data_IF_771478572385
#
_entry.id   IF_771478572385
#
_cell.length_a   1.000
_cell.length_b   1.000
_cell.length_c   1.000
_cell.angle_alpha   90.00
_cell.angle_beta   90.00
_cell.angle_gamma   90.00
#
_symmetry.space_group_name_H-M   'P 1'
#
loop_
_entity.id
_entity.type
_entity.pdbx_description
1 polymer ?
#
# COMPACT_ATOMS: atom_id res chain seq x y z
N UNK A 1 -3.78 -19.61 -25.87
CA UNK A 1 -4.17 -18.68 -25.54
C UNK A 1 -3.06 -18.26 -25.40
N UNK A 2 -2.68 -16.79 -25.16
CA UNK A 2 -1.66 -15.99 -25.68
C UNK A 2 -1.15 -16.15 -23.67
N UNK A 3 0.01 -16.14 -23.53
CA UNK A 3 0.33 -16.24 -22.09
C UNK A 3 0.12 -14.79 -20.97
N UNK A 4 -0.23 -14.71 -19.98
CA UNK A 4 -0.59 -13.42 -19.25
C UNK A 4 0.47 -13.58 -18.47
N UNK A 5 0.16 -11.77 -18.37
CA UNK A 5 1.39 -10.98 -17.13
C UNK A 5 0.98 -10.26 -16.85
N UNK A 6 0.61 -9.95 -15.35
CA UNK A 6 -0.28 -8.70 -14.31
C UNK A 6 1.49 -8.15 -13.46
N UNK A 7 1.59 -6.89 -13.65
CA UNK A 7 2.26 -6.35 -12.67
C UNK A 7 1.42 -5.00 -12.15
N UNK A 8 1.94 -4.47 -10.81
CA UNK A 8 1.68 -3.50 -10.37
C UNK A 8 2.97 -2.71 -10.10
N UNK A 9 2.21 -1.57 -9.98
CA UNK A 9 3.04 -0.64 -8.68
C UNK A 9 2.15 -0.70 -7.14
N UNK A 10 3.00 0.13 -6.36
CA UNK A 10 2.05 0.80 -5.08
C UNK A 10 1.13 1.10 -5.91
N UNK A 11 0.08 1.63 -4.82
CA UNK A 11 -0.56 2.48 -4.94
C UNK A 11 -0.48 3.80 -4.51
N UNK A 12 -0.24 4.88 -4.63
CA UNK A 12 0.57 5.84 -4.17
C UNK A 12 -0.12 7.06 -3.17
N UNK A 13 -0.11 7.54 -2.37
CA UNK A 13 -0.86 8.35 -1.43
C UNK A 13 -1.04 10.06 -1.69
N UNK A 14 -2.37 10.19 -1.69
CA UNK A 14 -2.68 11.90 -2.08
C UNK A 14 -2.20 13.00 -0.91
N UNK A 15 -1.45 12.90 -0.10
CA UNK A 15 -1.38 13.55 0.77
C UNK A 15 -0.23 15.00 0.40
N UNK A 16 0.53 14.17 -0.76
CA UNK A 16 1.81 15.06 -1.31
C UNK A 16 2.01 15.03 -2.83
N UNK A 17 2.74 15.65 -3.21
CA UNK A 17 2.91 15.67 -5.11
C UNK A 17 3.64 14.64 -5.58
N UNK A 18 3.49 14.34 -6.78
CA UNK A 18 4.73 13.32 -7.00
C UNK A 18 6.01 14.04 -7.33
N UNK A 19 7.01 12.42 -6.75
CA UNK A 19 7.99 12.96 -6.72
C UNK A 19 9.47 12.09 -7.48
N UNK A 20 10.18 11.97 -7.31
CA UNK A 20 11.34 11.28 -8.60
C UNK A 20 11.00 9.33 -8.28
N UNK A 21 10.94 9.12 -7.01
CA UNK A 21 10.23 8.04 -6.67
C UNK A 21 9.29 7.25 -7.40
N UNK A 22 8.22 8.02 -6.96
CA UNK A 22 7.23 7.49 -8.10
C UNK A 22 7.13 7.28 -9.39
N UNK A 23 7.68 8.28 -10.07
CA UNK A 23 8.48 8.45 -11.20
C UNK A 23 9.27 6.53 -11.50
N UNK A 24 10.08 6.38 -10.86
CA UNK A 24 11.01 5.26 -10.84
C UNK A 24 10.52 4.12 -11.03
N UNK A 25 9.40 3.71 -9.67
CA UNK A 25 8.73 2.81 -9.90
C UNK A 25 7.82 2.61 -11.18
N UNK A 26 6.82 3.27 -11.47
CA UNK A 26 6.14 3.16 -12.27
C UNK A 26 6.58 3.09 -13.98
N UNK A 27 8.09 3.43 -14.04
CA UNK A 27 8.58 3.48 -15.45
C UNK A 27 9.73 2.24 -15.24
N UNK A 28 9.65 1.73 -14.24
CA UNK A 28 10.29 -0.09 -14.02
C UNK A 28 9.10 -0.56 -14.65
N UNK A 29 7.61 -0.47 -13.87
CA UNK A 29 6.51 -1.48 -14.22
C UNK A 29 5.85 -1.10 -15.91
N UNK A 30 6.17 0.00 -16.13
CA UNK A 30 5.69 0.42 -17.60
C UNK A 30 7.09 -0.42 -18.64
N UNK A 31 8.13 -0.22 -18.29
CA UNK A 31 9.17 -1.12 -19.42
C UNK A 31 8.44 -2.56 -18.94
N UNK A 32 8.51 -3.36 -17.65
CA UNK A 32 8.29 -4.64 -18.27
C UNK A 32 7.03 -4.56 -18.80
N UNK A 33 5.53 -4.19 -18.46
CA UNK A 33 4.46 -4.22 -19.63
C UNK A 33 4.50 -4.17 -20.66
N UNK A 34 5.32 -3.08 -21.23
CA UNK A 34 5.49 -2.92 -22.77
C UNK A 34 6.76 -4.16 -23.48
N UNK A 35 7.49 -4.47 -22.52
CA UNK A 35 8.39 -5.82 -23.13
C UNK A 35 7.40 -6.94 -23.16
N UNK A 36 6.76 -7.25 -22.22
CA UNK A 36 5.78 -8.77 -22.27
C UNK A 36 4.91 -8.59 -23.51
N UNK A 37 4.05 -7.16 -23.61
CA UNK A 37 2.68 -6.64 -25.02
C UNK A 37 3.98 -7.16 -25.82
N UNK A 38 5.02 -6.36 -26.39
CA UNK A 38 6.04 -6.36 -27.11
C UNK A 38 6.41 -8.08 -27.59
N UNK A 39 6.47 -9.08 -26.33
CA UNK A 39 6.81 -10.27 -26.68
C UNK A 39 5.09 -11.33 -27.01
N UNK A 40 4.06 -10.52 -27.18
CA UNK A 40 2.90 -11.16 -27.46
C UNK A 40 2.25 -12.02 -26.38
N UNK A 41 2.59 -11.53 -25.44
CA UNK A 41 1.37 -11.68 -24.01
C UNK A 41 0.45 -11.19 -23.87
N UNK A 42 -0.41 -11.33 -23.30
CA UNK A 42 -1.79 -10.39 -22.67
C UNK A 42 -1.44 -9.76 -21.25
N UNK A 43 -1.63 -8.60 -21.41
CA UNK A 43 -1.00 -7.63 -20.06
C UNK A 43 -1.21 -7.04 -19.60
N UNK A 44 -1.50 -7.00 -17.95
CA UNK A 44 -2.60 -6.23 -17.91
C UNK A 44 -1.65 -5.22 -16.00
N UNK A 45 -1.79 -3.97 -16.80
CA UNK A 45 -0.24 -3.15 -15.96
C UNK A 45 -1.39 -2.06 -14.97
N UNK A 46 -1.65 -2.18 -13.75
CA UNK A 46 -2.06 -1.29 -12.80
C UNK A 46 -1.59 -0.45 -11.87
N UNK A 47 -1.49 0.57 -11.86
CA UNK A 47 -0.97 1.45 -11.15
C UNK A 47 -2.68 2.57 -10.44
N UNK A 48 -2.13 3.11 -9.18
CA UNK A 48 -3.24 4.12 -8.24
C UNK A 48 -2.41 4.52 -7.65
N UNK A 49 -4.09 5.24 -6.66
CA UNK A 49 -3.61 6.20 -5.30
C UNK A 49 -4.28 5.58 -4.36
N UNK A 50 -3.71 5.92 -3.09
CA UNK A 50 -4.01 5.68 -1.51
C UNK A 50 -5.37 6.72 -0.97
N UNK A 51 -6.05 7.12 -0.79
CA UNK A 51 -7.06 7.92 -0.78
C UNK A 51 -7.75 7.89 0.35
N UNK A 52 -7.42 7.15 1.49
CA UNK A 52 -7.81 6.51 2.96
C UNK A 52 -6.66 7.25 3.81
N UNK A 53 -7.18 7.42 5.26
CA UNK A 53 -6.39 7.48 6.60
C UNK A 53 -5.86 9.11 6.72
N UNK A 54 -6.06 8.80 8.55
CA UNK A 54 -5.87 10.21 8.95
C UNK A 54 -4.88 11.40 8.34
N UNK A 55 -3.94 11.10 7.92
CA UNK A 55 -3.09 11.49 6.85
C UNK A 55 -3.38 12.74 5.73
N UNK A 56 -4.14 11.91 5.39
CA UNK A 56 -5.24 12.33 4.09
C UNK A 56 -6.16 13.42 4.86
N UNK A 57 -6.74 13.09 5.74
CA UNK A 57 -7.54 13.62 6.50
C UNK A 57 -7.12 15.14 6.54
N UNK A 58 -6.18 14.74 7.71
CA UNK A 58 -5.16 16.14 8.43
C UNK A 58 -5.02 17.37 7.38
N UNK A 59 -4.25 16.86 5.89
CA UNK A 59 -3.44 16.94 5.18
C UNK A 59 -4.73 18.53 4.43
N UNK A 60 -6.14 17.30 3.96
CA UNK A 60 -7.18 18.34 3.33
C UNK A 60 -7.42 19.26 4.50
N UNK A 61 -7.90 19.24 5.86
CA UNK A 61 -8.12 20.10 6.88
C UNK A 61 -7.00 21.33 6.73
N UNK A 62 -5.80 21.15 6.28
CA UNK A 62 -4.87 22.24 6.37
C UNK A 62 -4.99 22.99 5.37
N UNK A 63 -5.37 22.88 4.19
CA UNK A 63 -5.81 23.64 2.84
C UNK A 63 -7.46 23.79 3.23
N UNK A 64 -7.92 23.72 3.64
CA UNK A 64 -9.59 24.00 4.10
C UNK A 64 -10.45 23.44 2.61
N UNK A 65 -10.29 22.07 2.13
CA UNK A 65 -10.75 20.71 1.30
C UNK A 65 -11.52 19.79 2.38
N UNK A 66 -12.57 19.05 1.74
CA UNK A 66 -12.77 17.61 2.06
C UNK A 66 -11.74 16.95 1.82
N UNK A 67 -11.43 15.63 1.90
CA UNK A 67 -10.83 14.79 1.85
C UNK A 67 -10.50 14.07 0.35
N UNK A 68 -12.41 14.18 0.04
CA UNK A 68 -12.63 13.52 -1.49
C UNK A 68 -11.81 14.77 -2.80
N UNK A 69 -12.09 15.89 -2.52
CA UNK A 69 -11.46 17.31 -3.07
C UNK A 69 -10.36 17.23 -3.32
N UNK A 70 -9.42 16.80 -2.20
CA UNK A 70 -7.88 16.80 -1.90
C UNK A 70 -7.74 15.22 -2.82
N UNK A 71 -8.12 14.42 -2.36
CA UNK A 71 -7.73 13.29 -3.61
C UNK A 71 -8.04 13.52 -5.10
N UNK A 72 -9.17 14.11 -5.15
CA UNK A 72 -10.08 14.36 -6.84
C UNK A 72 -8.59 15.05 -7.52
N UNK A 73 -8.16 16.66 -6.70
CA UNK A 73 -7.50 17.26 -6.95
C UNK A 73 -5.77 16.69 -7.24
N UNK A 74 -5.10 15.64 -6.39
CA UNK A 74 -3.78 15.15 -6.69
C UNK A 74 -3.51 14.05 -7.91
N UNK A 75 -4.92 13.48 -7.25
CA UNK A 75 -4.79 12.24 -8.58
C UNK A 75 -4.83 12.51 -9.71
N UNK A 76 -5.61 13.97 -10.35
CA UNK A 76 -5.36 14.55 -11.63
C UNK A 76 -3.76 14.99 -11.67
N UNK A 77 -2.92 15.04 -11.00
CA UNK A 77 -1.27 15.43 -10.85
C UNK A 77 -0.63 14.12 -11.60
N UNK A 78 -0.85 12.87 -10.79
CA UNK A 78 -0.37 11.84 -11.05
C UNK A 78 -0.95 11.53 -12.56
N UNK A 79 -2.14 11.77 -12.84
CA UNK A 79 -2.23 11.36 -14.47
C UNK A 79 -1.87 12.10 -15.38
N UNK A 80 -1.78 13.13 -14.97
CA UNK A 80 -0.70 13.93 -15.87
C UNK A 80 0.34 13.74 -15.90
N UNK A 81 1.23 13.43 -14.63
CA UNK A 81 2.42 12.62 -14.63
C UNK A 81 3.01 11.41 -15.77
N UNK A 82 1.90 10.74 -15.32
CA UNK A 82 1.52 9.30 -16.20
C UNK A 82 1.52 9.63 -17.78
N UNK A 83 0.74 10.56 -18.27
CA UNK A 83 0.66 11.31 -19.08
C UNK A 83 2.16 11.86 -19.87
N UNK A 84 2.76 12.50 -19.38
CA UNK A 84 3.98 13.00 -19.88
C UNK A 84 5.22 12.07 -19.73
N UNK A 85 5.11 11.43 -19.02
CA UNK A 85 6.04 10.04 -18.47
C UNK A 85 5.30 9.16 -20.16
N UNK A 86 4.38 9.38 -20.65
CA UNK A 86 3.92 8.22 -21.71
C UNK A 86 3.40 7.09 -20.89
N UNK A 87 3.72 6.58 -19.67
CA UNK A 87 3.13 5.43 -19.07
C UNK A 87 1.87 4.83 -19.68
N UNK A 88 1.78 3.33 -19.93
CA UNK A 88 0.85 2.64 -20.76
C UNK A 88 0.32 1.69 -19.87
N UNK A 89 0.28 2.12 -18.12
CA UNK A 89 -0.94 1.40 -17.58
C UNK A 89 -2.69 1.09 -18.08
N UNK A 90 -2.79 -0.10 -17.97
CA UNK A 90 -3.79 -0.61 -18.72
C UNK A 90 -5.40 -0.17 -17.49
N UNK A 91 -4.83 0.38 -16.08
CA UNK A 91 -6.16 0.91 -15.40
C UNK A 91 -5.50 1.49 -14.42
N UNK A 92 -6.19 2.98 -13.64
CA UNK A 92 -6.01 3.75 -12.29
C UNK A 92 -6.77 3.24 -10.83
N UNK A 93 -6.67 2.74 -10.06
CA UNK A 93 -7.37 2.58 -8.71
C UNK A 93 -7.32 3.76 -8.12
N UNK A 94 -8.34 3.92 -7.43
CA UNK A 94 -8.25 5.29 -6.45
C UNK A 94 -9.21 4.20 -5.53
N UNK A 95 -8.71 4.11 -4.15
CA UNK A 95 -9.23 4.12 -3.17
C UNK A 95 -11.08 4.06 -2.64
N UNK A 96 -11.09 5.03 -3.21
CA UNK A 96 -12.11 5.65 -3.05
C UNK A 96 -13.42 5.08 -3.86
N UNK A 97 -12.82 4.50 -4.85
CA UNK A 97 -14.38 3.61 -5.85
C UNK A 97 -14.68 3.03 -5.04
N UNK A 98 -16.06 2.65 -5.85
CA UNK A 98 -17.06 1.66 -5.69
C UNK A 98 -16.69 0.40 -5.85
N UNK A 99 -16.23 -0.02 -6.73
CA UNK A 99 -15.33 -1.22 -7.19
C UNK A 99 -14.47 -1.35 -5.41
N UNK A 100 -13.50 -0.60 -5.26
CA UNK A 100 -12.38 -1.42 -4.91
C UNK A 100 -13.06 -1.11 -3.35
N UNK A 101 -14.35 -0.46 -2.64
CA UNK A 101 -14.98 -0.33 -1.31
C UNK A 101 -15.18 -1.75 -1.22
N UNK A 102 -16.27 -2.14 -2.33
CA UNK A 102 -16.77 -3.42 -1.89
C UNK A 102 -15.58 -5.21 -2.30
N UNK A 103 -14.73 -4.34 -2.70
CA UNK A 103 -13.64 -5.60 -2.62
C UNK A 103 -12.74 -5.59 -0.90
N UNK A 104 -12.63 -4.47 -0.43
CA UNK A 104 -12.27 -4.47 0.71
C UNK A 104 -13.52 -4.97 1.81
N UNK A 105 -14.59 -4.33 1.37
CA UNK A 105 -15.44 -5.18 2.69
C UNK A 105 -16.10 -6.65 2.17
N UNK A 106 -15.65 -7.08 0.97
CA UNK A 106 -15.79 -8.39 1.07
C UNK A 106 -14.82 -9.24 1.40
N UNK A 107 -13.59 -9.01 1.51
CA UNK A 107 -12.12 -9.34 1.96
C UNK A 107 -12.03 -9.27 3.27
N UNK A 108 -12.73 -8.08 4.03
CA UNK A 108 -13.15 -8.29 5.54
C UNK A 108 -13.77 -9.20 6.05
N UNK A 109 -14.98 -8.83 5.16
CA UNK A 109 -16.12 -10.25 5.77
C UNK A 109 -16.34 -11.74 5.36
N UNK A 110 -15.04 -11.79 4.49
CA UNK A 110 -15.01 -13.58 4.33
C UNK A 110 -13.80 -13.89 5.56
N UNK A 111 -12.44 -12.57 5.71
CA UNK A 111 -11.91 -12.89 6.89
C UNK A 111 -12.25 -13.23 8.24
N UNK A 112 -13.78 -12.62 8.60
CA UNK A 112 -13.86 -12.68 9.53
C UNK A 112 -14.70 -13.52 10.02
N UNK A 113 -15.63 -14.51 8.49
CA UNK A 113 -16.42 -15.53 8.72
C UNK A 113 -15.29 -16.58 8.68
N UNK A 114 -14.26 -16.55 8.61
CA UNK A 114 -12.95 -17.89 8.59
C UNK A 114 -12.73 -17.55 10.02
N UNK A 115 -13.27 -16.89 10.70
CA UNK A 115 -12.66 -16.85 13.04
C UNK A 115 -11.72 -16.54 12.95
N UNK A 116 -10.78 -15.33 11.63
CA UNK A 116 -9.63 -14.74 11.51
C UNK A 116 -9.34 -13.40 12.31
N UNK A 117 -10.47 -12.53 12.44
CA UNK A 117 -10.70 -11.56 12.76
C UNK A 117 -11.40 -11.61 14.60
N UNK A 118 -11.08 -10.66 15.29
CA UNK A 118 -11.10 -10.86 16.46
C UNK A 118 -10.83 -9.67 17.34
N UNK A 119 -11.68 -9.17 18.29
CA UNK A 119 -11.55 -7.48 18.98
C UNK A 119 -10.42 -7.98 19.87
N UNK A 120 -9.37 -7.30 20.34
CA UNK A 120 -8.64 -6.94 21.24
C UNK A 120 -8.60 -5.40 21.50
N UNK A 121 -7.82 -5.32 22.37
CA UNK A 121 -7.22 -4.11 23.03
C UNK A 121 -5.72 -4.03 22.50
N UNK A 122 -5.31 -2.85 21.94
CA UNK A 122 -3.56 -2.80 21.19
C UNK A 122 -3.45 -1.15 22.07
N UNK A 123 -2.12 -1.83 22.80
CA UNK A 123 -1.61 -0.81 23.83
C UNK A 123 -0.15 -0.84 23.64
N UNK A 124 -0.08 0.66 22.17
CA UNK A 124 1.44 0.25 21.65
C UNK A 124 1.33 1.81 21.26
N UNK A 125 2.89 2.08 20.99
CA UNK A 125 3.66 3.63 20.47
C UNK A 125 3.10 3.85 19.30
N UNK A 126 2.20 4.70 19.12
CA UNK A 126 1.76 5.04 17.87
C UNK A 126 2.62 6.16 17.34
N UNK A 127 3.28 6.23 16.08
CA UNK A 127 3.80 7.59 15.20
C UNK A 127 2.69 7.93 14.45
N UNK A 128 2.53 9.10 14.37
CA UNK A 128 0.98 9.57 13.41
C UNK A 128 1.81 10.04 12.25
N UNK A 129 3.17 10.80 12.50
CA UNK A 129 3.75 11.16 11.05
C UNK A 129 3.96 9.71 10.04
N UNK A 130 4.44 8.33 10.75
CA UNK A 130 5.00 7.32 10.30
C UNK A 130 3.56 6.65 9.90
N UNK A 131 2.46 6.86 10.01
CA UNK A 131 1.35 6.01 10.57
C UNK A 131 1.38 4.60 11.20
N UNK A 132 2.29 4.22 11.88
CA UNK A 132 3.18 2.98 11.85
C UNK A 132 3.47 2.49 13.75
N UNK A 133 2.65 1.67 13.98
CA UNK A 133 3.02 1.09 15.54
C UNK A 133 3.98 0.79 15.99
N UNK A 134 4.74 1.11 16.84
CA UNK A 134 6.11 0.76 17.89
C UNK A 134 5.76 0.12 19.03
N UNK A 135 6.24 -1.68 19.42
CA UNK A 135 6.44 -1.66 20.44
C UNK A 135 7.22 -0.72 21.81
N UNK A 136 7.20 -0.32 22.86
CA UNK A 136 8.38 -0.24 23.47
C UNK A 136 9.59 -0.19 23.48
N UNK A 137 10.11 -1.86 23.13
CA UNK A 137 11.30 -2.15 22.79
C UNK A 137 12.11 -1.92 21.39
N UNK A 138 11.04 -0.76 20.04
CA UNK A 138 11.43 -0.35 18.92
C UNK A 138 11.62 0.56 19.27
N UNK A 139 11.09 1.91 20.37
CA UNK A 139 11.82 3.05 20.47
C UNK A 139 13.10 3.26 20.13
N UNK A 140 13.40 4.35 19.79
CA UNK A 140 14.96 5.01 20.12
C UNK A 140 14.80 6.51 21.24
N UNK A 141 15.10 6.07 22.49
CA UNK A 141 14.55 7.54 23.55
C UNK A 141 13.46 7.54 23.74
N UNK A 142 12.67 6.67 23.58
CA UNK A 142 10.96 6.81 23.82
C UNK A 142 10.65 7.57 22.74
N UNK A 143 10.85 7.40 21.25
CA UNK A 143 11.13 8.44 20.20
C UNK A 143 10.55 6.96 18.94
N UNK A 144 9.95 7.43 17.78
CA UNK A 144 9.64 7.08 16.51
C UNK A 144 11.38 6.69 16.30
N UNK A 145 11.65 5.11 15.73
CA UNK A 145 13.08 4.69 14.83
C UNK A 145 12.69 5.14 13.72
N UNK A 146 11.70 5.31 13.08
CA UNK A 146 12.03 5.69 11.68
C UNK A 146 12.47 7.43 11.70
N UNK A 147 11.44 8.04 12.35
CA UNK A 147 11.28 9.33 12.10
C UNK A 147 12.08 10.10 13.00
N UNK A 148 12.53 9.72 14.33
CA UNK A 148 13.03 10.46 15.14
C UNK A 148 11.83 11.33 16.30
N UNK A 149 11.23 11.58 16.17
CA UNK A 149 9.80 12.03 16.18
C UNK A 149 8.75 11.61 17.54
N UNK A 150 8.36 11.93 18.56
CA UNK A 150 7.14 11.53 19.82
C UNK A 150 6.45 10.75 19.08
N UNK A 151 6.26 9.78 20.20
CA UNK A 151 4.88 8.63 19.69
C UNK A 151 4.17 9.13 20.96
N UNK A 152 2.67 8.42 20.60
CA UNK A 152 2.07 8.43 21.53
C UNK A 152 1.31 7.17 21.78
N UNK A 153 1.23 7.17 23.49
CA UNK A 153 0.44 5.57 23.37
C UNK A 153 -0.85 5.63 23.07
N UNK A 154 -0.91 4.97 22.17
CA UNK A 154 -2.47 4.91 22.19
C UNK A 154 -2.91 3.21 22.46
N UNK A 155 -3.81 3.20 23.07
CA UNK A 155 -4.82 2.28 23.89
C UNK A 155 -6.03 2.29 23.42
N UNK A 156 -6.25 1.35 22.51
CA UNK A 156 -7.40 1.54 21.58
C UNK A 156 -8.24 0.24 21.31
N UNK A 157 -9.85 0.23 21.50
CA UNK A 157 -9.92 -1.75 21.11
C UNK A 157 -10.32 -1.35 19.21
N UNK A 158 -9.54 -2.57 19.09
CA UNK A 158 -9.49 -2.28 17.60
C UNK A 158 -10.12 -3.92 17.59
N UNK A 159 -10.23 -4.37 15.96
CA UNK A 159 -10.22 -5.66 15.17
C UNK A 159 -8.60 -6.42 14.99
N UNK A 160 -8.09 -7.21 15.05
CA UNK A 160 -6.92 -7.53 15.12
C UNK A 160 -7.31 -8.87 14.13
N UNK A 161 -6.16 -8.83 12.46
CA UNK A 161 -6.10 -10.19 11.82
C UNK A 161 -4.95 -10.93 12.63
N UNK A 162 -5.54 -12.68 12.94
CA UNK A 162 -4.77 -13.62 13.36
C UNK A 162 -3.76 -14.12 12.62
N UNK A 163 -2.52 -12.62 12.00
CA UNK A 163 -1.75 -13.25 11.27
C UNK A 163 -1.04 -14.78 11.74
N UNK A 164 -0.64 -14.70 13.63
CA UNK A 164 0.29 -15.64 13.78
C UNK A 164 -0.18 -17.06 13.06
N UNK A 165 -1.05 -17.25 12.83
CA UNK A 165 -2.10 -18.41 12.33
C UNK A 165 -1.47 -18.68 10.54
N UNK A 166 -0.94 -17.75 10.35
CA UNK A 166 -0.33 -17.97 8.71
C UNK A 166 1.03 -17.90 8.87
N UNK A 167 2.11 -17.70 9.79
CA UNK A 167 3.37 -17.31 9.65
C UNK A 167 4.52 -18.97 9.54
N UNK A 168 3.78 -19.88 9.75
CA UNK A 168 4.54 -21.08 9.38
C UNK A 168 3.84 -21.38 7.97
N UNK A 169 3.07 -21.36 7.79
CA UNK A 169 2.60 -21.73 5.85
C UNK A 169 3.57 -20.67 5.29
N UNK A 170 3.70 -19.22 5.12
CA UNK A 170 4.35 -18.41 4.38
C UNK A 170 5.74 -18.82 4.80
N UNK A 171 6.23 -18.90 5.73
CA UNK A 171 7.50 -19.25 6.11
C UNK A 171 7.98 -20.63 5.25
N UNK A 172 6.80 -21.66 4.95
CA UNK A 172 7.61 -22.65 3.85
C UNK A 172 7.23 -22.25 2.99
N UNK A 173 6.33 -21.90 2.05
CA UNK A 173 6.52 -21.32 1.12
C UNK A 173 7.19 -20.25 0.92
N UNK A 174 7.77 -19.31 1.27
CA UNK A 174 9.18 -18.80 1.02
C UNK A 174 10.36 -19.59 0.78
N UNK A 175 10.41 -20.75 1.86
CA UNK A 175 11.61 -21.86 1.59
C UNK A 175 11.36 -22.77 0.57
N UNK A 176 10.03 -22.63 -0.46
CA UNK A 176 10.24 -23.52 -1.40
C UNK A 176 9.56 -22.95 -2.47
N UNK A 177 9.63 -21.47 -2.53
CA UNK A 177 9.91 -20.55 -3.55
C UNK A 177 10.81 -19.55 -3.17
N UNK A 178 12.00 -19.62 -3.36
CA UNK A 178 13.24 -18.37 -2.92
C UNK A 178 13.45 -17.41 -4.16
N UNK A 179 12.81 -17.77 -5.09
CA UNK A 179 12.46 -16.62 -5.89
C UNK A 179 11.85 -15.70 -6.46
N UNK A 180 10.52 -16.01 -4.93
CA UNK A 180 9.51 -15.32 -4.98
C UNK A 180 9.39 -14.01 -4.64
N UNK A 181 10.93 -13.83 -3.73
CA UNK A 181 11.02 -12.17 -3.54
C UNK A 181 12.07 -11.62 -3.79
N UNK A 182 12.17 -10.70 -4.85
CA UNK A 182 13.43 -10.00 -5.42
C UNK A 182 13.63 -8.66 -5.18
N UNK A 183 14.93 -8.08 -4.95
CA UNK A 183 16.41 -9.10 -5.14
C UNK A 183 16.70 -10.09 -4.14
N UNK A 184 17.07 -11.05 -4.43
CA UNK A 184 17.54 -12.10 -2.86
C UNK A 184 18.42 -11.08 -1.85
N UNK A 185 18.45 -9.94 -1.73
CA UNK A 185 19.37 -9.51 -0.51
C UNK A 185 17.95 -9.35 0.11
N UNK A 186 16.74 -8.85 -0.08
CA UNK A 186 15.41 -8.86 0.32
C UNK A 186 14.81 -9.68 0.96
N UNK A 187 14.79 -10.96 0.43
CA UNK A 187 14.74 -12.31 1.19
C UNK A 187 15.34 -12.43 2.57
N UNK A 188 16.70 -12.12 2.98
CA UNK A 188 17.12 -12.23 3.82
C UNK A 188 17.06 -11.28 4.81
N UNK A 189 16.03 -10.17 4.48
CA UNK A 189 15.66 -9.26 5.41
C UNK A 189 14.27 -9.83 6.74
N UNK A 190 13.31 -10.33 5.50
CA UNK A 190 12.23 -11.28 6.43
C UNK A 190 12.28 -12.64 7.52
#
# INVERSE_FOLDING_TARGET
>A
MAETFYVTTPIYYVNDLPHIGHAYTTVAADVLARYYRYAGRDVFFLTGTDEHGQKVEKAAAAVGETPIQLADRVVERFKNLWVKLNVSNDDFIRTTQERHIKAASHFFETVQKNGDIYLGMYEDWYCTPCESFWTEQQLVDGKCPDCGREVNKLQEESYFFKMSKYQDPLLKYLEENPAFVRPETRYNEL
#
